data_IF_430900463194
#
_entry.id   IF_430900463194
#
_cell.length_a   1.000
_cell.length_b   1.000
_cell.length_c   1.000
_cell.angle_alpha   90.00
_cell.angle_beta   90.00
_cell.angle_gamma   90.00
#
_symmetry.space_group_name_H-M   'P 1'
#
loop_
_entity.id
_entity.type
_entity.pdbx_description
1 polymer ?
#
# COMPACT_ATOMS: atom_id res chain seq x y z
N UNK A 1 -45.07 40.61 6.73
CA UNK A 1 -45.09 41.13 5.47
C UNK A 1 -43.84 40.92 4.43
N UNK A 2 -42.84 41.14 4.79
CA UNK A 2 -41.90 40.39 3.79
C UNK A 2 -41.48 39.07 3.50
N UNK A 3 -42.05 38.44 4.24
CA UNK A 3 -42.11 36.77 3.84
C UNK A 3 -43.38 36.73 2.98
N UNK A 4 -44.39 36.85 2.65
CA UNK A 4 -45.60 36.72 1.78
C UNK A 4 -45.36 37.27 0.50
N UNK A 5 -44.74 39.05 0.48
CA UNK A 5 -44.44 38.88 -0.50
C UNK A 5 -43.17 38.53 -1.31
N UNK A 6 -42.29 37.90 -0.60
CA UNK A 6 -41.47 36.65 -1.29
C UNK A 6 -42.37 35.61 -1.84
N UNK A 7 -42.86 35.36 -1.06
CA UNK A 7 -43.68 33.93 -1.49
C UNK A 7 -44.65 34.07 -2.48
N UNK A 8 -45.29 35.07 -2.60
CA UNK A 8 -46.08 35.80 -4.26
C UNK A 8 -45.38 35.95 -5.42
N UNK A 9 -43.99 36.86 -5.36
CA UNK A 9 -42.67 37.07 -6.15
C UNK A 9 -42.81 35.17 -6.68
N UNK A 10 -42.43 34.32 -5.59
CA UNK A 10 -41.72 32.63 -6.22
C UNK A 10 -42.99 31.96 -7.20
N UNK A 11 -43.91 32.03 -6.26
CA UNK A 11 -45.53 31.81 -7.14
C UNK A 11 -46.13 32.00 -8.36
N UNK A 12 -45.56 32.93 -8.88
CA UNK A 12 -46.12 33.57 -10.36
C UNK A 12 -45.18 32.64 -11.42
N UNK A 13 -45.59 33.63 -12.75
CA UNK A 13 -44.92 32.89 -13.63
C UNK A 13 -43.37 33.06 -13.68
N UNK A 14 -42.82 34.08 -13.23
CA UNK A 14 -41.89 35.00 -13.15
C UNK A 14 -40.68 33.82 -11.99
N UNK A 15 -41.42 33.27 -10.82
CA UNK A 15 -40.82 32.50 -10.21
C UNK A 15 -40.59 30.94 -10.61
N UNK A 16 -41.16 30.36 -11.58
CA UNK A 16 -41.55 29.36 -12.05
C UNK A 16 -40.09 29.18 -13.27
N UNK A 17 -40.07 30.44 -13.48
CA UNK A 17 -38.99 30.61 -14.84
C UNK A 17 -37.28 30.96 -14.15
N UNK A 18 -37.56 31.29 -13.33
CA UNK A 18 -36.33 31.62 -12.11
C UNK A 18 -35.83 29.98 -12.14
N UNK A 19 -37.00 29.35 -11.09
CA UNK A 19 -36.33 27.92 -10.78
C UNK A 19 -36.17 27.11 -11.96
N UNK A 20 -37.01 27.19 -12.66
CA UNK A 20 -36.68 26.26 -14.46
C UNK A 20 -34.67 26.61 -14.82
N UNK A 21 -34.43 27.85 -14.53
CA UNK A 21 -33.78 28.50 -14.98
C UNK A 21 -32.27 27.75 -13.97
N UNK A 22 -32.70 27.85 -12.82
CA UNK A 22 -31.47 27.44 -11.58
C UNK A 22 -31.63 26.00 -12.24
N UNK A 23 -32.70 25.07 -12.49
CA UNK A 23 -32.23 23.65 -12.59
C UNK A 23 -31.55 23.48 -14.19
N UNK A 24 -31.87 24.07 -14.86
CA UNK A 24 -30.93 24.08 -16.35
C UNK A 24 -29.78 24.50 -15.78
N UNK A 25 -29.17 25.41 -15.28
CA UNK A 25 -28.15 25.83 -14.93
C UNK A 25 -27.59 24.49 -14.15
N UNK A 26 -28.29 23.92 -13.16
CA UNK A 26 -27.44 22.84 -12.45
C UNK A 26 -27.32 21.68 -13.05
N UNK A 27 -28.38 21.60 -13.94
CA UNK A 27 -27.93 20.41 -15.58
C UNK A 27 -27.25 20.62 -16.19
N UNK A 28 -26.70 21.52 -16.25
CA UNK A 28 -25.50 22.12 -17.66
C UNK A 28 -24.27 21.99 -16.89
N UNK A 29 -24.27 22.32 -15.90
CA UNK A 29 -22.82 22.30 -14.67
C UNK A 29 -23.05 20.57 -14.39
N UNK A 30 -23.70 19.75 -14.06
CA UNK A 30 -23.41 18.09 -14.24
C UNK A 30 -23.13 17.89 -15.07
N UNK A 31 -23.42 18.15 -16.20
CA UNK A 31 -23.29 17.65 -17.89
C UNK A 31 -21.96 17.51 -18.16
N UNK A 32 -21.57 18.63 -17.79
CA UNK A 32 -19.94 19.50 -17.84
C UNK A 32 -18.95 18.90 -17.05
N UNK A 33 -19.44 18.46 -15.90
CA UNK A 33 -18.54 17.71 -15.05
C UNK A 33 -18.38 16.49 -15.24
N UNK A 34 -19.49 15.62 -15.43
CA UNK A 34 -19.45 14.44 -15.82
C UNK A 34 -18.29 14.95 -17.36
N UNK A 35 -19.08 15.45 -18.59
CA UNK A 35 -18.18 15.37 -19.45
C UNK A 35 -16.68 15.11 -19.36
N UNK A 36 -16.34 16.09 -18.30
CA UNK A 36 -15.16 16.34 -18.04
C UNK A 36 -14.35 15.22 -17.48
N UNK A 37 -15.34 14.53 -16.87
CA UNK A 37 -14.77 13.18 -16.38
C UNK A 37 -14.44 11.83 -17.02
N UNK A 38 -15.71 11.57 -18.00
CA UNK A 38 -15.31 10.81 -19.17
C UNK A 38 -14.25 11.67 -20.17
N UNK A 39 -14.10 12.18 -20.67
CA UNK A 39 -12.87 12.71 -20.78
C UNK A 39 -11.53 12.50 -20.34
N UNK A 40 -10.87 12.16 -19.18
CA UNK A 40 -10.37 12.37 -17.71
C UNK A 40 -10.22 10.52 -17.58
N UNK A 41 -11.18 10.13 -17.99
CA UNK A 41 -11.50 8.70 -18.06
C UNK A 41 -10.53 7.86 -19.15
N UNK A 42 -11.25 8.09 -20.30
CA UNK A 42 -10.81 7.81 -21.49
C UNK A 42 -9.21 8.40 -21.72
N UNK A 43 -8.98 9.77 -21.16
CA UNK A 43 -7.50 9.76 -21.40
C UNK A 43 -6.57 8.98 -20.54
N UNK A 44 -6.85 8.87 -19.21
CA UNK A 44 -5.99 7.49 -18.52
C UNK A 44 -6.20 6.37 -18.80
N UNK A 45 -7.28 5.38 -19.49
CA UNK A 45 -6.82 4.49 -20.54
C UNK A 45 -6.24 4.37 -21.64
N UNK A 46 -6.00 5.45 -22.18
CA UNK A 46 -5.35 5.63 -23.30
C UNK A 46 -3.75 5.43 -22.78
N UNK A 47 -3.56 6.15 -21.67
CA UNK A 47 -2.26 6.34 -21.41
C UNK A 47 -1.92 4.95 -20.36
N UNK A 48 -2.56 4.59 -19.66
CA UNK A 48 -2.55 2.82 -19.39
C UNK A 48 -2.19 1.99 -20.57
N UNK A 49 -3.39 1.55 -21.20
CA UNK A 49 -2.91 0.38 -22.58
C UNK A 49 -1.45 1.36 -23.12
N UNK A 50 -1.34 2.69 -23.28
CA UNK A 50 0.09 2.78 -23.98
C UNK A 50 1.08 2.10 -23.30
N UNK A 51 1.18 2.75 -21.74
CA UNK A 51 1.98 2.42 -21.28
C UNK A 51 2.51 0.57 -20.78
N UNK A 52 1.55 0.28 -20.88
CA UNK A 52 1.42 -1.40 -21.24
C UNK A 52 2.11 -1.96 -22.58
N UNK A 53 1.65 -1.42 -23.49
CA UNK A 53 2.21 -1.91 -24.48
C UNK A 53 3.80 -1.39 -24.73
N UNK A 54 4.08 -0.54 -24.39
CA UNK A 54 5.56 -0.09 -23.97
C UNK A 54 6.32 -0.94 -23.28
N UNK A 55 5.56 -1.62 -22.49
CA UNK A 55 6.27 -2.23 -20.78
C UNK A 55 6.26 -3.96 -22.13
N UNK A 56 5.00 -4.24 -22.81
CA UNK A 56 5.77 -5.95 -23.37
C UNK A 56 6.71 -5.32 -24.23
N UNK A 57 6.98 -4.55 -25.27
CA UNK A 57 7.70 -4.27 -26.21
C UNK A 57 9.09 -4.11 -25.98
N UNK A 58 9.45 -3.71 -24.25
CA UNK A 58 10.52 -3.59 -23.77
C UNK A 58 10.81 -4.99 -23.16
N UNK A 59 10.34 -5.86 -22.41
CA UNK A 59 10.03 -7.50 -21.90
C UNK A 59 10.31 -7.95 -23.54
N UNK A 60 9.47 -7.91 -24.57
CA UNK A 60 10.08 -9.17 -25.66
C UNK A 60 11.36 -8.97 -26.26
N UNK A 61 11.60 -7.51 -26.34
CA UNK A 61 13.17 -7.31 -26.84
C UNK A 61 14.05 -7.07 -25.80
N UNK A 62 14.16 -7.86 -24.68
CA UNK A 62 15.44 -8.15 -23.90
C UNK A 62 14.89 -9.60 -23.61
N UNK A 63 13.87 -10.31 -23.73
CA UNK A 63 13.56 -11.40 -24.03
C UNK A 63 13.93 -12.59 -25.50
N UNK A 64 14.29 -11.68 -26.49
CA UNK A 64 14.79 -12.34 -27.82
C UNK A 64 16.26 -11.86 -28.35
N UNK A 65 16.49 -11.28 -26.60
CA UNK A 65 18.31 -10.79 -26.90
C UNK A 65 19.01 -11.50 -26.17
N UNK A 66 17.91 -12.13 -25.15
CA UNK A 66 18.50 -13.27 -23.76
C UNK A 66 17.42 -14.51 -23.84
N UNK A 67 17.72 -15.51 -24.98
CA UNK A 67 16.88 -16.20 -25.08
C UNK A 67 16.95 -17.46 -23.87
N UNK A 68 18.10 -17.61 -23.41
CA UNK A 68 18.69 -18.76 -22.02
C UNK A 68 18.83 -18.03 -20.92
N UNK A 69 18.26 -17.41 -20.53
CA UNK A 69 17.95 -16.82 -19.48
C UNK A 69 16.90 -17.54 -18.58
N UNK A 70 17.14 -18.02 -17.75
CA UNK A 70 15.75 -18.54 -16.45
C UNK A 70 15.41 -17.66 -16.04
N UNK A 71 14.14 -17.18 -16.32
CA UNK A 71 13.61 -16.28 -15.96
C UNK A 71 12.72 -16.91 -14.24
N UNK A 72 11.91 -17.95 -14.88
CA UNK A 72 11.27 -18.60 -13.61
C UNK A 72 11.75 -19.16 -12.55
N UNK A 73 13.65 -19.36 -12.73
CA UNK A 73 14.61 -19.42 -11.45
C UNK A 73 14.57 -17.96 -10.88
N UNK A 74 14.65 -17.33 -11.60
CA UNK A 74 15.00 -15.67 -11.21
C UNK A 74 13.85 -15.19 -10.11
N UNK A 75 12.54 -15.47 -11.03
CA UNK A 75 11.55 -14.93 -10.26
C UNK A 75 11.21 -15.71 -8.94
N UNK A 76 11.15 -16.94 -8.84
CA UNK A 76 11.29 -17.45 -7.87
C UNK A 76 12.14 -17.34 -6.34
N UNK A 77 13.36 -16.38 -6.78
CA UNK A 77 14.32 -16.33 -5.62
C UNK A 77 13.40 -15.26 -4.70
N UNK A 78 13.92 -15.66 -2.98
CA UNK A 78 13.42 -14.28 -2.42
C UNK A 78 14.67 -13.12 -2.29
N UNK A 79 13.82 -11.64 -1.96
CA UNK A 79 14.77 -10.83 -2.68
C UNK A 79 16.05 -10.67 -1.50
N UNK A 80 16.45 -11.59 -0.60
CA UNK A 80 18.03 -10.99 -0.16
C UNK A 80 18.50 -11.85 -0.78
N UNK A 81 17.85 -12.78 -1.75
CA UNK A 81 18.91 -13.65 -2.24
C UNK A 81 19.13 -13.34 -3.31
N UNK A 82 18.03 -12.54 -4.13
CA UNK A 82 18.18 -11.91 -5.35
C UNK A 82 19.18 -10.56 -5.02
N UNK A 83 19.11 -9.99 -4.32
CA UNK A 83 20.32 -8.74 -3.91
C UNK A 83 21.66 -9.63 -4.00
N UNK A 84 22.06 -10.56 -3.21
CA UNK A 84 23.11 -11.03 -3.10
C UNK A 84 23.70 -11.61 -4.35
N UNK A 85 22.65 -12.06 -5.10
CA UNK A 85 23.09 -12.86 -6.88
C UNK A 85 23.44 -11.35 -7.49
N UNK A 86 22.43 -10.62 -7.68
CA UNK A 86 22.76 -9.32 -8.55
C UNK A 86 24.50 -8.16 -8.00
N UNK A 87 24.92 -8.49 -6.43
CA UNK A 87 25.97 -7.50 -6.11
C UNK A 87 26.73 -8.61 -6.50
N UNK A 88 26.80 -9.73 -6.63
CA UNK A 88 27.82 -10.74 -6.60
C UNK A 88 28.29 -10.58 -8.57
N UNK A 89 27.63 -10.35 -9.16
CA UNK A 89 27.39 -10.21 -10.62
C UNK A 89 27.11 -12.11 -11.40
N UNK A 90 26.53 -12.24 -10.56
CA UNK A 90 25.55 -13.51 -11.07
C UNK A 90 24.53 -13.47 -11.92
N UNK A 91 23.99 -12.21 -11.16
CA UNK A 91 22.27 -11.45 -11.55
C UNK A 91 22.66 -10.35 -12.47
N UNK A 92 22.23 -10.01 -13.65
CA UNK A 92 22.88 -8.36 -13.93
C UNK A 92 21.25 -7.71 -13.60
N UNK A 93 21.05 -6.66 -13.16
CA UNK A 93 20.19 -5.96 -13.12
C UNK A 93 18.97 -5.48 -14.32
N UNK A 94 19.88 -5.50 -15.59
CA UNK A 94 18.65 -5.43 -16.39
C UNK A 94 17.77 -7.40 -16.79
N UNK A 95 18.27 -7.75 -16.56
CA UNK A 95 17.74 -9.55 -16.29
C UNK A 95 16.96 -9.16 -15.29
N UNK A 96 17.36 -9.06 -13.90
CA UNK A 96 15.97 -9.08 -12.97
C UNK A 96 15.20 -8.00 -13.22
N UNK A 97 15.41 -6.71 -13.67
CA UNK A 97 14.38 -5.39 -14.31
C UNK A 97 13.25 -6.27 -15.38
N UNK A 98 13.54 -6.95 -16.27
CA UNK A 98 13.07 -7.45 -17.33
C UNK A 98 12.22 -8.44 -17.51
N UNK A 99 12.62 -9.64 -15.92
CA UNK A 99 11.80 -10.30 -16.25
C UNK A 99 11.05 -10.14 -15.02
N UNK A 100 11.03 -9.02 -14.23
CA UNK A 100 9.94 -8.62 -13.64
C UNK A 100 8.91 -8.08 -14.22
N UNK A 101 9.64 -7.15 -15.14
CA UNK A 101 8.62 -6.33 -15.83
C UNK A 101 8.21 -7.23 -16.92
N UNK A 102 8.13 -8.22 -17.59
CA UNK A 102 7.02 -8.83 -18.45
C UNK A 102 6.24 -9.77 -16.97
N UNK A 103 7.09 -9.75 -15.82
CA UNK A 103 5.86 -10.80 -15.03
C UNK A 103 4.84 -9.81 -14.71
N UNK A 104 5.16 -8.52 -14.64
CA UNK A 104 3.92 -7.63 -14.38
C UNK A 104 3.26 -7.55 -15.32
N UNK A 105 3.37 -7.57 -16.59
CA UNK A 105 2.56 -7.11 -17.57
C UNK A 105 1.56 -8.56 -17.53
N UNK A 106 2.42 -9.88 -17.90
CA UNK A 106 1.48 -10.96 -17.47
C UNK A 106 0.48 -10.99 -16.61
N UNK A 107 0.76 -10.55 -14.99
CA UNK A 107 -0.35 -10.62 -14.42
C UNK A 107 -0.94 -9.54 -14.32
N UNK A 108 -0.89 -8.72 -14.95
CA UNK A 108 -1.76 -7.25 -15.16
C UNK A 108 -2.86 -7.87 -15.93
N UNK A 109 -3.20 -8.42 -16.95
CA UNK A 109 -3.58 -8.76 -18.23
C UNK A 109 -5.36 -9.44 -17.02
N UNK A 110 -4.70 -10.56 -15.81
CA UNK A 110 -5.97 -11.15 -14.75
C UNK A 110 -6.44 -10.32 -13.34
N UNK A 111 -5.54 -8.95 -13.60
CA UNK A 111 -6.24 -8.38 -12.57
C UNK A 111 -5.84 -6.91 -12.49
N UNK A 112 -5.21 -6.32 -13.44
CA UNK A 112 -5.76 -5.26 -13.73
C UNK A 112 -5.08 -3.95 -12.52
N UNK A 113 -3.96 -4.36 -11.94
CA UNK A 113 -3.55 -3.94 -10.96
C UNK A 113 -2.11 -2.42 -11.12
N UNK A 114 -1.69 -2.50 -12.49
CA UNK A 114 -0.43 -1.75 -13.20
C UNK A 114 -1.32 0.09 -14.02
N UNK A 115 -1.09 0.75 -13.22
CA UNK A 115 -2.03 1.84 -14.25
C UNK A 115 -0.71 2.91 -14.77
N UNK A 116 0.64 2.91 -14.57
CA UNK A 116 0.83 3.53 -15.39
C UNK A 116 2.86 2.94 -15.36
N UNK A 117 3.29 2.62 -16.65
CA UNK A 117 4.72 2.48 -16.26
C UNK A 117 5.53 3.26 -16.26
N UNK A 118 6.50 3.05 -15.21
CA UNK A 118 7.52 4.42 -14.86
C UNK A 118 9.05 3.97 -16.14
N UNK A 119 8.62 4.91 -17.44
CA UNK A 119 9.99 4.55 -18.20
C UNK A 119 11.20 5.07 -17.89
N UNK A 120 11.21 6.31 -17.40
CA UNK A 120 12.69 6.28 -16.51
C UNK A 120 13.32 4.97 -15.52
N UNK A 121 12.75 4.03 -15.49
CA UNK A 121 13.61 2.96 -14.87
C UNK A 121 14.83 2.37 -15.54
N UNK A 122 14.75 2.58 -16.93
CA UNK A 122 15.83 2.27 -17.58
C UNK A 122 17.01 3.12 -17.14
N UNK A 123 16.71 4.28 -17.43
CA UNK A 123 17.46 5.16 -17.05
C UNK A 123 18.14 5.31 -15.86
N UNK A 124 17.45 4.55 -14.75
CA UNK A 124 18.26 4.43 -13.28
C UNK A 124 18.37 3.42 -13.12
N UNK A 125 18.23 2.18 -13.56
CA UNK A 125 19.51 1.41 -13.27
C UNK A 125 20.48 1.53 -14.01
N UNK A 126 20.49 1.95 -14.92
CA UNK A 126 22.45 2.72 -15.47
C UNK A 126 22.80 3.68 -14.42
N UNK A 127 22.31 4.52 -13.91
CA UNK A 127 22.57 5.37 -12.94
C UNK A 127 22.51 4.52 -11.38
N UNK A 128 21.47 3.20 -11.05
CA UNK A 128 22.10 2.99 -10.26
C UNK A 128 23.17 2.55 -9.09
N UNK A 129 23.19 3.24 -7.68
CA UNK A 129 24.27 3.38 -6.95
C UNK A 129 24.72 1.63 -6.31
N UNK A 130 25.85 1.11 -6.86
CA UNK A 130 26.23 -0.38 -7.16
C UNK A 130 26.77 -0.69 -5.56
N UNK A 131 26.37 0.57 -4.44
CA UNK A 131 26.95 -0.06 -3.54
C UNK A 131 25.55 0.02 -2.54
N UNK A 132 24.24 0.47 -3.01
CA UNK A 132 22.76 0.57 -2.26
C UNK A 132 22.93 -0.68 -1.79
N UNK A 133 21.69 -0.74 -0.60
CA UNK A 133 21.18 -1.83 0.03
C UNK A 133 19.77 -2.57 -1.18
N UNK A 134 19.24 -1.61 -2.18
CA UNK A 134 18.51 -2.55 -2.85
C UNK A 134 19.21 -2.42 -4.17
N UNK A 135 20.36 -2.62 -4.51
CA UNK A 135 20.68 -2.06 -5.79
C UNK A 135 20.33 -2.96 -6.40
N UNK A 136 19.73 -2.41 -7.88
CA UNK A 136 19.41 -3.26 -9.12
C UNK A 136 17.56 -3.91 -8.68
N UNK A 137 17.11 -3.78 -7.66
CA UNK A 137 15.76 -4.01 -7.13
C UNK A 137 14.74 -3.65 -8.16
N UNK A 138 13.27 -4.41 -8.71
CA UNK A 138 12.52 -3.44 -9.27
C UNK A 138 11.60 -2.82 -7.82
N UNK A 139 11.37 -2.30 -7.92
CA UNK A 139 10.04 -2.21 -6.96
C UNK A 139 9.21 -1.12 -7.70
N UNK A 140 7.68 -2.20 -6.84
CA UNK A 140 6.37 -1.18 -7.43
C UNK A 140 5.95 -0.08 -6.28
N UNK A 141 5.02 0.74 -6.72
CA UNK A 141 4.58 2.07 -6.21
C UNK A 141 3.56 2.37 -6.02
N UNK A 142 2.66 2.35 -5.02
CA UNK A 142 0.99 2.36 -4.79
C UNK A 142 1.12 3.95 -5.78
N UNK A 143 0.14 4.47 -6.41
CA UNK A 143 -0.30 5.55 -6.91
C UNK A 143 0.23 7.00 -6.52
N UNK A 144 -0.10 6.83 -5.77
CA UNK A 144 -0.15 8.33 -4.48
C UNK A 144 1.71 8.64 -4.46
N UNK A 145 2.13 7.45 -4.86
CA UNK A 145 3.91 8.11 -4.58
C UNK A 145 4.27 9.13 -5.49
N UNK A 146 4.64 10.12 -5.62
CA UNK A 146 4.86 10.98 -6.66
C UNK A 146 5.99 10.64 -6.71
N UNK A 147 6.25 10.88 -8.63
CA UNK A 147 7.27 10.08 -9.46
C UNK A 147 6.77 11.41 -10.78
N UNK A 148 8.09 12.18 -10.95
CA UNK A 148 8.39 12.80 -11.52
C UNK A 148 7.86 12.80 -13.31
N UNK A 149 6.59 14.01 -13.35
CA UNK A 149 6.66 13.43 -14.89
C UNK A 149 4.98 12.35 -14.71
N UNK A 150 4.77 11.81 -14.01
CA UNK A 150 3.73 11.08 -13.81
C UNK A 150 2.92 11.67 -12.78
N UNK A 151 1.62 10.88 -13.55
CA UNK A 151 0.12 11.54 -12.77
C UNK A 151 -0.29 10.71 -11.26
N UNK A 152 -0.27 11.27 -10.21
CA UNK A 152 -1.15 10.56 -9.24
C UNK A 152 -2.52 11.23 -9.08
N UNK A 153 -3.17 10.29 -9.43
CA UNK A 153 -4.46 11.01 -9.76
C UNK A 153 -5.75 10.54 -8.98
N UNK A 154 -5.19 9.33 -7.53
CA UNK A 154 -6.02 8.84 -6.75
C UNK A 154 -7.56 8.57 -7.64
N UNK A 155 -7.69 8.07 -8.63
CA UNK A 155 -8.86 8.14 -9.39
C UNK A 155 -10.16 8.93 -9.49
N UNK A 156 -8.94 9.96 -9.20
CA UNK A 156 -9.79 10.98 -9.62
C UNK A 156 -9.79 12.02 -10.80
N UNK A 157 -10.99 12.37 -11.11
CA UNK A 157 -10.86 13.06 -12.54
C UNK A 157 -10.12 14.27 -12.64
N UNK A 158 -10.32 15.05 -11.56
CA UNK A 158 -9.56 16.50 -11.04
C UNK A 158 -7.88 16.23 -10.94
N UNK A 159 -7.33 15.06 -11.03
CA UNK A 159 -5.73 14.86 -10.76
C UNK A 159 -5.22 14.45 -12.00
N UNK A 160 -6.06 14.49 -13.03
CA UNK A 160 -5.45 13.28 -14.27
C UNK A 160 -4.96 14.84 -15.07
N UNK A 161 -3.59 14.34 -15.78
CA UNK A 161 -3.11 15.66 -16.25
C UNK A 161 -2.77 16.44 -15.47
N UNK A 162 -1.90 16.43 -14.18
CA UNK A 162 -1.15 17.19 -13.57
C UNK A 162 -0.15 15.85 -12.99
N UNK A 163 0.82 16.10 -14.05
CA UNK A 163 1.80 15.31 -13.76
C UNK A 163 3.20 15.67 -12.49
N UNK A 164 3.63 15.08 -11.86
CA UNK A 164 4.65 15.68 -10.63
C UNK A 164 5.77 16.00 -10.77
N UNK A 165 6.23 17.12 -10.38
CA UNK A 165 7.24 17.96 -10.92
C UNK A 165 8.88 17.54 -10.13
N UNK A 166 8.74 16.35 -9.38
CA UNK A 166 9.81 15.58 -8.88
C UNK A 166 9.30 14.38 -7.95
N UNK A 167 9.98 13.52 -7.85
CA UNK A 167 9.67 12.65 -7.09
C UNK A 167 9.38 12.58 -5.47
N UNK A 168 8.66 11.84 -5.03
CA UNK A 168 8.69 12.21 -3.43
C UNK A 168 10.07 11.63 -2.96
N UNK A 169 10.05 11.96 -1.43
CA UNK A 169 11.20 11.71 -1.10
C UNK A 169 11.83 10.21 -0.37
N UNK A 170 10.30 9.56 -0.46
CA UNK A 170 10.89 7.82 0.14
C UNK A 170 11.31 7.33 -1.90
N UNK A 171 11.36 7.85 -3.25
CA UNK A 171 11.59 7.65 -4.39
C UNK A 171 12.72 7.98 -4.76
N UNK A 172 12.95 9.38 -3.87
CA UNK A 172 14.70 9.64 -3.98
C UNK A 172 15.48 8.49 -3.17
N UNK A 173 15.51 8.50 -2.01
CA UNK A 173 16.09 7.28 -1.32
C UNK A 173 15.42 6.40 -1.91
N UNK A 174 14.96 5.48 -2.73
CA UNK A 174 14.70 4.50 -2.97
C UNK A 174 15.85 4.24 -4.42
N UNK A 175 15.98 5.46 -4.93
CA UNK A 175 16.46 5.55 -6.13
C UNK A 175 18.05 5.82 -5.32
N UNK A 176 18.61 6.35 -4.50
CA UNK A 176 20.05 6.65 -3.94
C UNK A 176 20.29 5.49 -3.45
N UNK A 177 19.07 4.24 -2.94
CA UNK A 177 19.86 2.99 -2.57
C UNK A 177 19.59 1.92 -3.63
N UNK A 178 19.55 2.42 -4.78
CA UNK A 178 19.70 1.70 -6.25
C UNK A 178 18.53 0.73 -6.62
N UNK A 179 17.74 0.93 -5.84
CA UNK A 179 16.63 0.32 -6.48
C UNK A 179 15.95 1.08 -7.71
N UNK A 180 14.94 0.28 -8.48
CA UNK A 180 14.17 0.51 -9.52
C UNK A 180 12.86 0.59 -9.61
N UNK A 181 12.18 1.82 -9.43
CA UNK A 181 10.72 2.03 -9.48
C UNK A 181 10.05 1.61 -10.96
N UNK A 182 9.47 0.98 -10.81
CA UNK A 182 9.18 0.24 -12.74
C UNK A 182 7.35 0.29 -12.63
N UNK A 183 6.72 1.12 -12.13
CA UNK A 183 5.09 0.80 -11.94
C UNK A 183 4.43 1.79 -11.36
N UNK A 184 3.44 2.49 -11.37
CA UNK A 184 2.54 2.85 -10.43
C UNK A 184 1.36 1.62 -10.39
N UNK A 185 0.97 1.27 -8.89
CA UNK A 185 -0.24 0.24 -9.22
C UNK A 185 -1.59 1.05 -8.85
N UNK A 186 -2.90 0.19 -9.40
CA UNK A 186 -4.05 0.78 -8.70
C UNK A 186 -4.27 1.06 -7.47
N UNK A 187 -5.31 2.03 -7.00
CA UNK A 187 -6.32 2.51 -5.93
C UNK A 187 -7.35 2.40 -6.35
N UNK A 188 -8.18 2.40 -5.05
CA UNK A 188 -9.92 2.63 -5.28
C UNK A 188 -9.78 4.27 -5.18
N UNK A 189 -11.05 4.57 -5.45
CA UNK A 189 -11.22 5.94 -5.74
C UNK A 189 -10.99 7.28 -4.90
N UNK A 190 -10.06 8.03 -4.55
CA UNK A 190 -9.82 8.88 -3.39
C UNK A 190 -9.24 7.81 -2.55
N UNK A 191 -8.57 6.55 -2.37
CA UNK A 191 -7.54 6.13 -1.50
C UNK A 191 -8.51 5.64 -0.46
N UNK A 192 -9.74 6.30 -0.03
CA UNK A 192 -10.91 5.89 1.48
C UNK A 192 -11.47 4.83 1.20
N UNK A 193 -11.09 3.38 0.85
CA UNK A 193 -11.55 2.13 0.59
C UNK A 193 -10.80 1.19 0.89
N UNK A 194 -11.02 0.33 1.33
CA UNK A 194 -10.80 -1.30 1.65
C UNK A 194 -10.45 -2.04 0.27
N UNK A 195 -11.37 -1.57 -1.08
CA UNK A 195 -11.46 -2.40 -2.08
C UNK A 195 -10.60 -1.64 -3.04
N UNK A 196 -10.66 -1.69 -4.76
CA UNK A 196 -9.99 -1.30 -5.07
C UNK A 196 -10.31 -0.95 -6.38
N UNK A 197 -11.39 0.14 -6.58
CA UNK A 197 -12.11 0.52 -8.14
C UNK A 197 -11.67 1.84 -8.40
N UNK A 198 -11.71 2.40 -9.44
CA UNK A 198 -12.04 4.05 -9.91
C UNK A 198 -12.24 3.91 -10.79
N UNK A 199 -12.55 5.35 -11.64
CA UNK A 199 -13.70 5.59 -12.42
C UNK A 199 -12.53 5.52 -13.81
N UNK A 200 -11.12 6.11 -13.90
CA UNK A 200 -9.89 5.95 -14.32
C UNK A 200 -9.98 4.91 -15.32
N UNK A 201 -9.01 4.00 -13.77
CA UNK A 201 -8.47 2.36 -14.38
C UNK A 201 -9.34 1.29 -14.20
N UNK A 202 -10.46 1.82 -14.03
CA UNK A 202 -11.75 0.38 -13.54
C UNK A 202 -10.74 -0.50 -12.16
N UNK A 203 -11.59 -1.91 -12.23
CA UNK A 203 -11.44 -2.39 -10.99
C UNK A 203 -10.66 -3.23 -11.18
N UNK A 204 -9.60 -3.48 -10.46
CA UNK A 204 -8.53 -4.48 -9.70
C UNK A 204 -9.07 -5.97 -9.42
N UNK A 205 -8.50 -7.04 -9.57
CA UNK A 205 -9.40 -7.94 -9.17
C UNK A 205 -7.98 -9.04 -8.02
N UNK A 206 -8.57 -10.00 -6.95
CA UNK A 206 -7.76 -10.66 -6.47
C UNK A 206 -7.05 -11.90 -7.39
N UNK A 207 -5.64 -12.17 -7.56
CA UNK A 207 -5.29 -12.82 -8.12
C UNK A 207 -5.68 -14.38 -7.65
N UNK A 208 -5.64 -14.58 -6.55
CA UNK A 208 -6.24 -16.08 -6.07
C UNK A 208 -7.26 -15.89 -6.56
N UNK A 209 -8.53 -15.31 -6.68
CA UNK A 209 -9.90 -15.45 -7.21
C UNK A 209 -10.85 -13.98 -7.78
N UNK A 210 -10.80 -14.34 -9.17
CA UNK A 210 -11.45 -13.04 -9.91
C UNK A 210 -12.19 -12.47 -9.25
N UNK A 211 -13.28 -12.95 -8.84
CA UNK A 211 -14.20 -12.66 -7.92
C UNK A 211 -14.43 -11.76 -6.78
N UNK A 212 -13.04 -11.70 -6.17
CA UNK A 212 -12.62 -11.38 -4.74
C UNK A 212 -11.94 -9.91 -5.11
N UNK A 213 -12.13 -9.02 -3.55
CA UNK A 213 -11.60 -7.86 -3.93
C UNK A 213 -10.08 -8.45 -3.31
N UNK A 214 -8.83 -7.79 -4.00
CA UNK A 214 -7.70 -7.11 -4.05
C UNK A 214 -7.24 -6.85 -2.04
N UNK A 215 -8.68 -6.57 -1.49
CA UNK A 215 -8.38 -5.50 -0.51
C UNK A 215 -7.82 -3.86 -1.16
N UNK A 216 -7.70 -2.79 -0.18
CA UNK A 216 -6.92 -1.47 -0.41
C UNK A 216 -6.79 -0.80 0.72
N UNK A 217 -6.96 0.72 0.42
CA UNK A 217 -6.34 1.36 -0.84
C UNK A 217 -5.12 0.91 -1.63
N UNK A 218 -3.74 -0.06 -0.98
CA UNK A 218 -2.88 -0.44 -1.83
C UNK A 218 -3.42 -1.73 -2.42
N UNK A 219 -4.55 -1.91 -3.63
CA UNK A 219 -5.04 -3.01 -3.82
C UNK A 219 -4.08 -3.34 -5.17
N UNK A 220 -3.73 -2.59 -5.59
CA UNK A 220 -2.66 -2.71 -6.79
C UNK A 220 -1.46 -3.65 -6.55
N UNK A 221 -0.67 -2.78 -5.30
CA UNK A 221 0.53 -3.51 -4.82
C UNK A 221 -0.13 -4.89 -4.14
N UNK A 222 -1.22 -5.45 -3.76
CA UNK A 222 -1.32 -6.46 -2.84
C UNK A 222 -1.70 -7.45 -4.26
N UNK A 223 -2.17 -7.27 -5.14
CA UNK A 223 -2.55 -8.25 -6.45
C UNK A 223 -0.86 -8.44 -7.56
N UNK A 224 -0.16 -6.92 -7.40
CA UNK A 224 1.02 -7.57 -8.26
C UNK A 224 2.07 -8.33 -7.32
N UNK A 225 2.27 -7.98 -6.26
CA UNK A 225 2.89 -8.90 -5.51
C UNK A 225 3.20 -10.14 -5.40
N UNK A 226 1.47 -10.44 -4.91
CA UNK A 226 0.96 -12.09 -5.03
C UNK A 226 0.95 -12.73 -6.15
N UNK A 227 0.29 -11.83 -7.27
CA UNK A 227 0.98 -13.03 -8.46
C UNK A 227 2.11 -12.73 -9.02
N UNK A 228 3.66 -12.58 -8.36
CA UNK A 228 5.29 -12.16 -8.06
C UNK A 228 5.47 -11.61 -9.28
N UNK A 229 4.80 -10.72 -10.03
CA UNK A 229 4.96 -9.20 -10.70
C UNK A 229 5.87 -8.20 -10.19
N UNK A 230 6.05 -8.51 -8.66
CA UNK A 230 6.70 -8.07 -7.75
C UNK A 230 7.38 -8.30 -6.59
N UNK A 231 8.37 -8.42 -6.02
CA UNK A 231 9.48 -8.98 -5.27
C UNK A 231 8.93 -7.78 -4.12
N UNK A 232 9.19 -6.46 -4.03
CA UNK A 232 8.50 -5.51 -3.27
C UNK A 232 7.98 -4.07 -3.71
N UNK A 233 6.81 -3.91 -3.16
CA UNK A 233 6.01 -2.77 -2.88
C UNK A 233 6.30 -1.93 -2.10
N UNK A 234 6.14 -0.18 -2.04
CA UNK A 234 5.81 0.73 -1.18
C UNK A 234 3.85 0.80 -1.66
N UNK A 235 2.96 0.82 0.09
CA UNK A 235 1.86 0.91 0.14
C UNK A 235 1.82 2.31 1.06
N UNK A 236 0.77 2.96 1.75
CA UNK A 236 0.02 3.76 2.54
C UNK A 236 -0.82 3.15 3.30
N UNK A 237 -0.98 3.71 4.94
CA UNK A 237 -1.76 2.61 5.62
C UNK A 237 -2.31 4.37 6.85
N UNK A 238 -3.59 4.43 6.80
CA UNK A 238 -4.32 5.25 7.84
C UNK A 238 -5.09 4.25 8.70
N UNK A 239 -5.93 3.85 7.91
CA UNK A 239 -6.73 2.43 8.63
C UNK A 239 -6.56 1.28 8.31
N UNK A 240 -5.52 0.69 7.50
CA UNK A 240 -5.46 -0.63 7.03
C UNK A 240 -5.06 -0.97 5.63
N UNK A 241 -4.87 -0.13 4.84
CA UNK A 241 -4.39 0.26 3.29
C UNK A 241 -3.14 -0.70 3.35
N UNK A 242 -2.10 -1.02 4.14
CA UNK A 242 -1.24 -1.93 3.79
C UNK A 242 -1.75 -3.24 4.28
N UNK A 243 -1.97 -3.28 5.21
CA UNK A 243 -2.69 -4.66 5.73
C UNK A 243 -3.63 -5.29 5.13
N UNK A 244 -5.05 -4.95 4.71
CA UNK A 244 -6.03 -4.90 4.19
C UNK A 244 -5.60 -6.36 2.58
N UNK A 245 -4.87 -5.41 1.99
CA UNK A 245 -4.28 -5.70 0.96
C UNK A 245 -3.10 -6.88 1.31
N UNK A 246 -2.53 -6.70 2.17
CA UNK A 246 -1.21 -8.03 2.30
C UNK A 246 -2.35 -9.24 2.69
N UNK A 247 -3.01 -9.12 3.74
CA UNK A 247 -3.64 -10.29 3.97
C UNK A 247 -4.67 -10.78 2.70
N UNK A 248 -5.17 -10.48 2.28
CA UNK A 248 -6.22 -10.51 1.55
C UNK A 248 -5.54 -11.25 0.23
N UNK A 249 -4.29 -10.85 -0.22
CA UNK A 249 -3.63 -11.31 -1.23
C UNK A 249 -2.42 -12.12 -0.41
N UNK A 250 -2.34 -12.88 0.19
CA UNK A 250 -1.68 -13.56 1.48
C UNK A 250 -0.35 -13.22 1.01
N UNK A 251 0.17 -11.81 1.20
CA UNK A 251 1.56 -11.23 0.97
C UNK A 251 1.68 -10.91 2.62
N UNK A 252 3.24 -10.38 2.79
CA UNK A 252 3.90 -9.51 4.12
C UNK A 252 3.62 -8.09 3.92
N UNK A 253 2.89 -7.43 5.17
CA UNK A 253 3.19 -6.08 5.10
C UNK A 253 3.13 -5.57 6.39
N UNK A 254 4.24 -4.06 6.86
CA UNK A 254 4.27 -3.81 7.74
C UNK A 254 3.25 -2.22 8.00
N UNK A 255 2.98 -1.07 8.61
CA UNK A 255 2.59 -0.03 8.75
C UNK A 255 3.16 0.17 10.28
N UNK A 256 4.63 0.63 9.45
CA UNK A 256 5.24 1.46 11.00
C UNK A 256 4.24 2.44 11.39
N UNK A 257 5.43 3.14 12.76
CA UNK A 257 4.84 4.62 13.19
C UNK A 257 4.53 5.66 12.48
N UNK A 258 3.58 6.20 12.46
CA UNK A 258 3.22 7.08 11.18
C UNK A 258 4.35 8.45 10.95
N UNK A 259 5.64 8.53 11.63
CA UNK A 259 6.30 9.54 11.32
C UNK A 259 7.66 8.80 11.52
N UNK A 260 7.62 7.36 10.82
CA UNK A 260 8.82 7.02 11.38
C UNK A 260 9.55 6.46 9.79
N UNK A 261 8.91 7.01 8.47
CA UNK A 261 8.85 7.21 7.38
C UNK A 261 8.77 8.40 6.73
N UNK A 262 9.42 9.49 6.01
CA UNK A 262 8.66 10.54 5.27
C UNK A 262 7.42 10.63 4.38
N UNK A 263 6.61 11.37 4.62
CA UNK A 263 5.22 11.48 3.59
C UNK A 263 5.59 12.47 2.90
N UNK A 264 7.02 13.21 2.98
CA UNK A 264 7.18 14.66 1.67
C UNK A 264 6.77 14.06 0.37
N UNK A 265 6.39 14.63 -0.06
CA UNK A 265 5.27 14.88 -1.50
C UNK A 265 4.67 13.36 -1.98
N UNK A 266 3.97 12.83 -1.20
CA UNK A 266 2.95 11.97 -1.06
C UNK A 266 1.64 12.73 -1.39
N UNK A 267 0.46 12.00 -2.91
CA UNK A 267 -0.57 12.76 -3.04
C UNK A 267 -2.18 12.38 -2.19
N UNK A 268 -2.35 13.57 -1.33
CA UNK A 268 -3.46 12.88 -0.61
C UNK A 268 -4.99 13.87 -1.63
N UNK A 269 -5.82 13.31 -0.82
CA UNK A 269 -7.32 13.36 -1.22
C UNK A 269 -7.17 15.22 -0.30
N UNK A 270 -6.73 14.80 1.76
CA UNK A 270 -7.21 15.92 2.25
C UNK A 270 -5.76 15.78 2.96
N UNK A 271 -5.68 17.30 3.24
CA UNK A 271 -4.26 17.20 3.79
C UNK A 271 -4.81 18.03 5.44
N UNK A 272 -3.64 18.07 6.15
CA UNK A 272 -3.69 18.81 7.27
C UNK A 272 -4.58 17.78 8.22
N UNK A 273 -4.92 16.66 8.57
CA UNK A 273 -5.79 16.00 9.24
C UNK A 273 -4.15 15.22 10.17
N UNK A 274 -4.52 15.56 11.22
CA UNK A 274 -3.26 15.06 12.21
C UNK A 274 -3.31 13.92 13.11
N UNK A 275 -4.91 13.83 13.63
CA UNK A 275 -5.35 13.14 15.20
C UNK A 275 -5.05 11.69 14.52
N UNK A 276 -5.32 11.04 13.17
CA UNK A 276 -5.22 10.12 12.54
C UNK A 276 -4.03 9.96 11.68
N UNK A 277 -2.68 9.56 12.20
CA UNK A 277 -1.71 9.78 11.19
C UNK A 277 -1.60 8.20 10.76
N UNK A 278 -1.27 9.16 8.74
CA UNK A 278 -0.69 8.06 7.46
C UNK A 278 0.37 7.82 8.18
N UNK A 279 0.46 6.41 7.63
CA UNK A 279 1.84 5.58 7.30
C UNK A 279 2.61 5.29 5.85
N UNK A 280 4.02 5.28 5.99
CA UNK A 280 4.47 4.64 4.36
C UNK A 280 5.01 3.10 5.12
N UNK A 281 4.65 2.39 4.35
CA UNK A 281 5.59 1.01 4.77
C UNK A 281 5.45 -0.03 3.48
N UNK A 282 6.27 -1.00 3.82
CA UNK A 282 6.67 -1.83 2.69
C UNK A 282 5.49 -2.83 2.73
N UNK A 283 6.00 -3.96 1.41
CA UNK A 283 4.70 -4.81 0.74
C UNK A 283 5.92 -6.00 0.07
N UNK A 284 5.20 -7.71 0.67
CA UNK A 284 6.46 -7.95 0.24
C UNK A 284 6.06 -9.41 0.33
N UNK A 285 6.58 -10.47 -0.08
CA UNK A 285 6.43 -12.05 -0.17
C UNK A 285 6.80 -12.49 1.16
N UNK A 286 7.90 -11.88 1.87
CA UNK A 286 7.96 -12.34 3.15
C UNK A 286 8.88 -11.43 4.20
N UNK A 287 9.01 -11.47 5.13
CA UNK A 287 9.11 -10.51 6.59
C UNK A 287 10.83 -9.84 6.38
N UNK A 288 11.32 -10.83 5.88
CA UNK A 288 12.93 -10.24 5.60
C UNK A 288 12.97 -9.17 4.45
N UNK A 289 12.29 -9.36 3.31
CA UNK A 289 12.04 -8.15 2.53
C UNK A 289 11.58 -6.98 3.13
N UNK A 290 10.61 -7.07 3.90
CA UNK A 290 10.32 -5.93 4.32
C UNK A 290 11.17 -5.10 5.39
N UNK A 291 12.38 -6.18 6.19
CA UNK A 291 12.99 -5.47 7.67
C UNK A 291 14.43 -4.95 6.19
N UNK A 292 14.64 -5.71 4.71
CA UNK A 292 15.45 -4.95 3.80
C UNK A 292 15.28 -3.41 3.55
N UNK A 293 14.04 -3.22 3.26
CA UNK A 293 13.53 -2.16 2.56
C UNK A 293 13.49 -1.30 3.79
N UNK A 294 12.74 -1.50 4.74
CA UNK A 294 13.32 -0.46 5.90
C UNK A 294 14.66 -0.24 6.42
N UNK A 295 15.27 -1.04 6.17
CA UNK A 295 16.92 -0.95 6.76
C UNK A 295 17.32 -0.09 5.34
N UNK A 296 17.24 0.07 4.07
CA UNK A 296 17.28 1.26 2.84
C UNK A 296 16.85 2.33 3.13
N UNK A 297 15.52 2.33 3.90
CA UNK A 297 14.92 3.56 4.12
C UNK A 297 15.33 4.65 5.23
N UNK A 298 15.81 3.84 6.06
CA UNK A 298 16.35 4.15 7.51
C UNK A 298 17.83 4.86 7.54
N UNK A 299 17.96 5.57 6.18
CA UNK A 299 19.51 6.24 6.33
C UNK A 299 19.21 7.76 6.47
N UNK A 300 20.82 7.62 6.59
CA UNK A 300 21.30 9.25 6.04
C UNK A 300 20.24 10.37 4.88
N UNK A 301 20.05 9.56 3.99
CA UNK A 301 19.59 10.45 3.09
C UNK A 301 18.23 10.62 3.36
N UNK A 302 17.77 10.00 3.77
CA UNK A 302 16.36 10.27 4.15
C UNK A 302 16.05 11.19 5.36
N UNK A 303 17.00 11.26 6.46
CA UNK A 303 17.21 12.04 7.46
C UNK A 303 17.38 13.20 7.00
N UNK A 304 18.31 13.61 6.58
CA UNK A 304 18.81 14.62 5.01
C UNK A 304 17.71 15.08 4.57
N UNK A 305 16.64 14.31 3.77
CA UNK A 305 15.62 15.10 2.72
C UNK A 305 14.81 15.44 3.24
N UNK A 306 14.72 15.06 4.56
CA UNK A 306 13.17 14.96 5.57
C UNK A 306 13.54 15.30 6.87
N UNK A 307 14.02 16.51 7.05
CA UNK A 307 14.53 16.78 8.85
C UNK A 307 13.28 16.61 10.03
N UNK A 308 11.93 16.50 9.41
CA UNK A 308 10.80 16.82 10.33
C UNK A 308 10.83 14.96 10.58
N UNK A 309 11.02 13.91 10.08
CA UNK A 309 11.63 12.66 10.42
C UNK A 309 12.55 11.91 11.27
N UNK A 310 12.27 11.98 12.57
CA UNK A 310 13.42 11.55 13.64
C UNK A 310 14.34 10.67 13.24
N UNK A 311 15.88 11.13 13.02
CA UNK A 311 16.74 9.88 12.90
C UNK A 311 16.59 8.67 13.23
N UNK A 312 16.08 7.85 13.36
CA UNK A 312 16.31 6.51 13.90
C UNK A 312 16.62 5.35 12.97
N UNK A 313 17.52 5.08 13.11
CA UNK A 313 18.21 4.29 11.92
C UNK A 313 17.49 2.86 12.43
N UNK A 314 17.69 1.77 11.44
CA UNK A 314 17.10 0.50 11.69
C UNK A 314 17.72 0.33 12.84
N UNK A 315 17.51 -0.48 13.90
CA UNK A 315 18.16 -2.05 14.91
C UNK A 315 18.24 -3.06 14.66
N UNK A 316 19.31 -3.58 14.49
CA UNK A 316 19.25 -4.94 14.01
C UNK A 316 19.78 -5.45 15.10
N UNK A 317 19.81 -5.70 16.55
CA UNK A 317 20.02 -6.04 17.50
C UNK A 317 18.49 -6.56 18.11
N UNK A 318 17.27 -5.72 17.82
CA UNK A 318 16.17 -5.45 18.13
C UNK A 318 15.60 -6.32 17.07
N UNK A 319 15.50 -6.57 15.62
CA UNK A 319 15.42 -7.35 14.67
C UNK A 319 15.87 -8.89 15.10
N UNK A 320 17.13 -8.78 15.36
CA UNK A 320 17.63 -10.09 15.32
C UNK A 320 18.24 -10.91 16.75
N UNK A 321 17.13 -10.66 17.59
CA UNK A 321 16.86 -10.86 18.94
C UNK A 321 15.83 -12.01 18.95
N UNK A 322 16.51 -12.89 19.38
CA UNK A 322 16.04 -14.35 19.46
C UNK A 322 15.09 -14.83 21.10
N UNK A 323 14.84 -13.61 21.84
CA UNK A 323 14.51 -13.47 23.16
C UNK A 323 12.96 -14.34 23.17
N UNK A 324 12.53 -15.12 24.40
CA UNK A 324 11.79 -15.41 24.24
C UNK A 324 10.55 -14.07 24.93
N UNK A 325 9.44 -14.23 24.06
CA UNK A 325 8.31 -12.64 24.09
C UNK A 325 7.38 -12.95 24.94
N UNK A 326 6.87 -11.69 25.12
CA UNK A 326 5.74 -11.57 26.13
C UNK A 326 4.91 -10.92 25.12
N UNK A 327 3.80 -11.98 24.70
CA UNK A 327 2.50 -11.70 24.01
C UNK A 327 1.11 -11.85 24.32
N UNK A 328 0.55 -10.51 24.08
CA UNK A 328 -0.89 -10.45 24.20
C UNK A 328 -1.45 -10.49 22.99
N UNK A 329 -2.46 -11.54 23.29
CA UNK A 329 -3.50 -11.84 22.18
C UNK A 329 -5.07 -11.43 22.75
N UNK A 330 -6.05 -11.76 21.68
CA UNK A 330 -7.53 -11.84 21.79
C UNK A 330 -8.04 -11.91 20.58
N UNK A 331 -8.66 -12.73 20.67
CA UNK A 331 -9.80 -13.89 19.86
C UNK A 331 -10.65 -12.78 18.93
N UNK A 332 -11.05 -11.73 19.61
CA UNK A 332 -12.53 -10.62 18.92
C UNK A 332 -11.67 -9.23 19.37
N UNK A 333 -12.46 -8.31 18.82
CA UNK A 333 -12.15 -7.20 18.97
C UNK A 333 -13.66 -6.33 20.24
N UNK A 334 -14.65 -7.42 19.86
CA UNK A 334 -15.86 -7.30 20.48
C UNK A 334 -16.60 -6.49 19.30
N UNK A 335 -15.98 -6.16 18.44
CA UNK A 335 -16.47 -5.37 17.70
C UNK A 335 -17.15 -5.79 15.94
N UNK A 336 -16.28 -6.39 15.13
CA UNK A 336 -16.41 -7.37 13.91
C UNK A 336 -16.24 -8.86 14.73
N UNK A 337 -17.13 -9.67 14.68
CA UNK A 337 -16.82 -10.96 14.53
C UNK A 337 -15.89 -11.87 13.75
N UNK A 338 -14.85 -12.40 14.31
CA UNK A 338 -13.65 -13.17 13.53
C UNK A 338 -14.40 -14.12 12.68
N UNK A 339 -14.33 -14.30 11.28
CA UNK A 339 -14.78 -15.29 10.71
C UNK A 339 -14.04 -16.82 11.25
N UNK A 340 -14.55 -17.69 11.11
CA UNK A 340 -13.88 -19.09 11.70
C UNK A 340 -12.48 -19.60 11.29
N UNK A 341 -12.17 -19.01 9.64
CA UNK A 341 -10.91 -18.75 9.40
C UNK A 341 -10.31 -17.50 10.05
N UNK A 342 -10.27 -16.86 10.72
CA UNK A 342 -9.44 -15.70 10.83
C UNK A 342 -9.07 -16.49 12.16
N UNK A 343 -10.21 -16.98 13.25
CA UNK A 343 -10.28 -17.69 14.64
C UNK A 343 -9.41 -18.21 14.72
N UNK A 344 -9.24 -19.32 13.86
CA UNK A 344 -8.49 -20.48 13.75
C UNK A 344 -7.31 -20.04 13.58
N UNK A 345 -6.56 -19.04 12.31
CA UNK A 345 -5.04 -18.56 12.18
C UNK A 345 -4.62 -17.64 13.45
N UNK A 346 -5.38 -17.54 14.07
CA UNK A 346 -5.11 -16.51 15.23
C UNK A 346 -4.58 -17.64 16.49
N UNK A 347 -5.58 -18.74 16.76
CA UNK A 347 -5.20 -19.71 17.85
C UNK A 347 -4.35 -20.58 17.47
N UNK A 348 -3.50 -20.87 15.81
CA UNK A 348 -3.04 -22.01 15.95
C UNK A 348 -1.63 -21.32 16.01
N UNK A 349 -1.32 -20.11 15.44
CA UNK A 349 -0.47 -18.79 15.61
C UNK A 349 -0.07 -18.97 17.14
N UNK A 350 -1.33 -18.87 17.73
CA UNK A 350 -0.77 -18.91 19.55
C UNK A 350 -0.19 -20.01 20.28
N UNK A 351 -0.50 -21.21 19.55
CA UNK A 351 -0.36 -22.22 19.67
C UNK A 351 1.38 -22.63 19.25
N UNK A 352 1.37 -22.11 18.28
CA UNK A 352 3.41 -22.01 17.63
C UNK A 352 3.90 -20.86 18.53
N UNK A 353 3.50 -19.69 18.57
CA UNK A 353 4.03 -19.11 19.81
C UNK A 353 4.37 -19.71 21.38
N UNK A 354 3.40 -20.79 21.98
CA UNK A 354 3.67 -20.43 23.38
C UNK A 354 4.39 -22.44 23.05
N UNK A 355 4.13 -23.28 21.50
CA UNK A 355 5.57 -24.16 21.24
C UNK A 355 6.71 -24.20 20.98
N UNK A 356 6.49 -22.80 20.97
CA UNK A 356 8.21 -21.87 20.58
C UNK A 356 8.66 -21.43 21.69
N UNK A 357 8.19 -21.51 23.10
CA UNK A 357 8.77 -21.06 24.30
C UNK A 357 8.44 -19.16 24.23
N UNK A 358 7.22 -18.92 24.04
CA UNK A 358 6.87 -17.70 24.10
C UNK A 358 5.80 -17.59 25.16
N UNK A 359 5.86 -16.62 26.38
CA UNK A 359 4.38 -16.38 26.89
C UNK A 359 3.81 -15.93 26.19
N UNK A 360 2.38 -16.53 25.98
CA UNK A 360 1.36 -16.27 25.61
C UNK A 360 0.34 -15.84 26.56
N UNK A 361 -0.32 -14.56 26.60
CA UNK A 361 -1.72 -14.60 27.56
C UNK A 361 -3.01 -13.73 27.09
N UNK A 362 -3.77 -13.67 27.39
CA UNK A 362 -5.40 -12.71 27.37
C UNK A 362 -5.11 -11.49 27.50
N UNK A 363 -5.11 -10.58 26.54
CA UNK A 363 -4.62 -9.06 26.68
C UNK A 363 -5.38 -8.88 25.40
N UNK A 364 -6.38 -7.33 25.25
CA UNK A 364 -6.91 -6.67 24.35
C UNK A 364 -6.79 -4.80 25.01
N UNK A 365 -7.42 -4.61 24.01
CA UNK A 365 -6.97 -2.69 24.62
C UNK A 365 -8.12 -2.55 25.50
N UNK A 366 -7.64 -1.37 26.74
CA UNK A 366 -8.54 -1.67 27.42
C UNK A 366 -10.14 -1.09 27.85
N UNK A 367 -10.27 -0.74 25.92
CA UNK A 367 -11.52 -0.09 26.17
C UNK A 367 -12.61 -1.03 24.96
N UNK A 368 -12.00 -2.48 25.18
CA UNK A 368 -12.58 -3.07 23.97
C UNK A 368 -13.73 -4.19 24.77
N UNK A 369 -13.71 -3.86 26.27
CA UNK A 369 -14.64 -4.60 27.09
C UNK A 369 -14.70 -6.13 26.89
N UNK A 370 -13.32 -6.84 27.65
CA UNK A 370 -13.01 -7.95 27.29
C UNK A 370 -14.24 -9.23 27.96
N UNK A 371 -14.69 -10.08 27.10
CA UNK A 371 -15.88 -10.72 28.04
C UNK A 371 -14.58 -12.53 27.45
N UNK A 372 -14.94 -13.06 28.15
CA UNK A 372 -14.22 -14.57 28.02
C UNK A 372 -15.88 -15.34 27.23
N UNK A 373 -15.92 -15.17 25.62
CA UNK A 373 -16.49 -16.52 25.31
C UNK A 373 -16.77 -17.54 25.85
N UNK A 374 -16.30 -18.30 27.35
CA UNK A 374 -16.43 -19.31 27.69
C UNK A 374 -17.47 -19.47 29.05
N UNK A 375 -18.31 -20.57 29.39
CA UNK A 375 -19.48 -20.75 30.68
C UNK A 375 -18.08 -21.49 31.16
N UNK A 376 -17.99 -20.69 32.61
CA UNK A 376 -17.58 -21.15 33.20
C UNK A 376 -17.79 -20.24 34.80
N UNK A 377 -17.25 -20.49 35.97
CA UNK A 377 -18.20 -19.73 36.89
C UNK A 377 -17.82 -18.79 37.81
N UNK A 378 -17.91 -17.59 38.34
CA UNK A 378 -16.94 -16.89 38.47
C UNK A 378 -16.47 -16.84 40.26
N UNK A 379 -14.85 -16.51 39.90
CA UNK A 379 -14.04 -16.62 40.69
C UNK A 379 -12.92 -15.72 40.63
N UNK A 380 -13.46 -14.85 41.28
CA UNK A 380 -12.03 -13.31 41.96
C UNK A 380 -10.97 -12.99 41.44
N UNK A 381 -10.66 -11.77 40.54
CA UNK A 381 -9.54 -11.41 40.43
C UNK A 381 -9.42 -9.69 41.27
N UNK A 382 -8.60 -9.74 41.91
CA UNK A 382 -8.16 -8.54 42.54
C UNK A 382 -7.20 -7.30 41.89
N UNK A 383 -7.48 -6.14 42.02
CA UNK A 383 -6.86 -5.50 41.77
C UNK A 383 -5.41 -4.72 41.95
N UNK A 384 -4.78 -4.64 40.65
CA UNK A 384 -2.94 -4.20 41.15
C UNK A 384 -2.89 -2.96 39.89
N UNK A 385 -2.03 -2.03 40.80
CA UNK A 385 -1.97 -0.55 39.85
C UNK A 385 -0.88 -0.44 38.76
N UNK A 386 -1.50 0.34 37.49
CA UNK A 386 -0.80 1.15 36.78
C UNK A 386 0.84 0.44 36.57
N UNK A 387 1.10 -0.32 35.12
CA UNK A 387 2.23 0.61 34.45
C UNK A 387 2.19 1.54 32.78
N UNK A 388 2.12 2.84 33.42
CA UNK A 388 1.67 3.47 32.09
C UNK A 388 3.42 3.93 31.80
N UNK A 389 3.74 3.03 30.79
CA UNK A 389 5.08 3.49 30.64
C UNK A 389 5.27 2.65 29.12
N UNK A 390 4.42 1.82 28.81
CA UNK A 390 5.21 0.56 27.71
C UNK A 390 4.25 1.20 26.14
N UNK A 391 5.33 1.05 25.66
CA UNK A 391 5.07 1.74 23.81
C UNK A 391 4.72 0.23 22.84
N UNK A 392 3.31 -0.04 22.46
CA UNK A 392 3.35 -0.94 21.88
C UNK A 392 3.92 -1.05 20.36
N UNK A 393 4.30 -2.45 19.94
CA UNK A 393 4.32 -2.64 18.52
C UNK A 393 3.52 -3.56 17.89
N UNK A 394 2.60 -2.88 16.88
CA UNK A 394 1.57 -3.90 16.94
C UNK A 394 1.86 -4.52 15.06
N UNK A 395 1.92 -5.96 14.92
CA UNK A 395 1.76 -6.65 13.77
C UNK A 395 0.81 -7.15 13.77
N UNK A 396 -0.62 -7.07 12.30
CA UNK A 396 -1.73 -7.37 11.71
C UNK A 396 -1.84 -8.21 10.82
N UNK A 397 -1.98 -9.59 11.12
CA UNK A 397 -2.13 -10.24 10.35
C UNK A 397 -3.68 -10.40 10.34
N UNK A 398 -4.65 -10.14 9.38
CA UNK A 398 -5.63 -9.72 9.25
C UNK A 398 -6.21 -8.73 9.48
N UNK A 399 -7.51 -9.11 10.47
CA UNK A 399 -8.54 -8.07 11.06
C UNK A 399 -7.77 -8.22 12.77
N UNK A 400 -6.81 -9.30 13.03
CA UNK A 400 -6.55 -9.45 14.39
C UNK A 400 -4.92 -8.80 14.47
N UNK A 401 -4.82 -8.21 15.49
CA UNK A 401 -3.70 -7.57 15.81
C UNK A 401 -3.32 -8.12 17.16
N UNK A 402 -1.81 -8.20 16.55
CA UNK A 402 -1.10 -8.84 17.86
C UNK A 402 -0.28 -8.03 18.49
N UNK A 403 -0.11 -7.77 19.88
CA UNK A 403 0.40 -6.39 20.23
C UNK A 403 1.84 -7.38 21.38
N UNK A 404 2.79 -6.53 20.60
CA UNK A 404 4.22 -6.47 21.48
C UNK A 404 4.67 -5.96 22.58
N UNK A 405 4.72 -6.41 23.50
CA UNK A 405 5.07 -5.17 24.72
C UNK A 405 6.84 -5.78 25.29
N UNK A 406 7.81 -4.97 25.74
CA UNK A 406 8.97 -5.18 25.74
C UNK A 406 8.00 -5.21 27.77
N UNK A 407 9.17 -5.37 28.44
CA UNK A 407 9.11 -5.89 29.91
C UNK A 407 8.91 -4.36 30.71
#
# INVERSE_FOLDING_TARGET
>A
MVQEELWAAFSGPSGVALACCLVAAALALRWSSRRMARGAAARARQRQQAALETMDKAAQRFRLQNPDLDSEMLLALPLPQLVQKVRSGELSPEAVLFSYLQKAWEVNRGTNCVTTYLADCEAQLCQAPGQGLLYGVPVSLKECFSCKGHDSTLGLSRNQGTPAECDCVVVQVLKLQGAVPFVHTNVPQSMFSYDCSNPLFGQTTNPWMSSKSPGGSSGGEGALIAAGGSLLGLGTDIGGSIRFPSAFCGICGIKPTGNRISKSGLKGSVYGQVAVQLSVGPMARDVESLALCLRALLCEDMFRLDPTVPPLPFNEEVYASSRPLRVGYYETDNYTMPTPAMRRALLETKRSLEAAGHTVWLRGPAHLGITLLQGSPPGTHGCHPSLASLRPACFVFGMGTLTLWDP
#
